data_IF_260681369926
#
_entry.id   IF_260681369926
#
_cell.length_a   1.000
_cell.length_b   1.000
_cell.length_c   1.000
_cell.angle_alpha   90.00
_cell.angle_beta   90.00
_cell.angle_gamma   90.00
#
_symmetry.space_group_name_H-M   'P 1'
#
loop_
_entity.id
_entity.type
_entity.pdbx_description
1 polymer ?
#
# COMPACT_ATOMS: atom_id res chain seq x y z
N UNK A 1 7.21 6.85 29.92
CA UNK A 1 8.08 6.99 28.94
C UNK A 1 7.57 7.17 27.64
N UNK A 2 7.34 7.56 26.57
CA UNK A 2 6.93 8.41 25.28
C UNK A 2 7.32 7.62 23.90
N UNK A 3 6.57 6.35 23.99
CA UNK A 3 6.61 6.01 23.47
C UNK A 3 6.65 5.74 21.79
N UNK A 4 7.06 7.11 21.49
CA UNK A 4 6.80 7.81 20.09
C UNK A 4 8.07 6.83 19.04
N UNK A 5 7.25 6.68 18.26
CA UNK A 5 7.76 6.16 16.81
C UNK A 5 8.86 6.65 16.52
N UNK A 6 10.00 6.82 16.23
CA UNK A 6 11.41 7.43 15.68
C UNK A 6 11.08 7.97 13.98
N UNK A 7 10.36 7.01 13.33
CA UNK A 7 10.14 7.24 12.02
C UNK A 7 8.68 7.78 11.97
N UNK A 8 8.05 8.36 12.87
CA UNK A 8 6.88 8.78 12.66
C UNK A 8 6.90 10.16 12.18
N UNK A 9 6.42 10.95 11.08
CA UNK A 9 7.09 12.07 10.87
C UNK A 9 5.60 12.90 11.43
N UNK A 10 4.56 12.59 10.36
CA UNK A 10 3.09 13.16 10.99
C UNK A 10 1.91 12.10 11.12
N UNK A 11 1.08 12.76 11.45
CA UNK A 11 -0.02 12.00 11.21
C UNK A 11 -1.13 13.23 10.81
N UNK A 12 -1.82 12.81 9.71
CA UNK A 12 -2.46 13.59 8.52
C UNK A 12 -3.96 13.58 9.46
N UNK A 13 -4.92 14.35 9.67
CA UNK A 13 -6.16 14.02 10.18
C UNK A 13 -6.67 15.13 9.13
N UNK A 14 -7.91 14.21 8.55
CA UNK A 14 -9.05 14.23 7.34
C UNK A 14 -10.37 14.46 7.75
N UNK A 15 -11.26 14.73 7.91
CA UNK A 15 -12.83 14.84 7.75
C UNK A 15 -13.05 12.83 8.13
N UNK A 16 -12.40 12.09 6.76
CA UNK A 16 -12.39 10.74 7.03
C UNK A 16 -11.75 10.03 7.98
N UNK A 17 -11.18 10.64 9.06
CA UNK A 17 -9.90 9.82 9.41
C UNK A 17 -8.78 10.38 9.42
N UNK A 18 -7.97 9.75 10.47
CA UNK A 18 -6.25 9.81 10.30
C UNK A 18 -5.63 8.98 10.37
N UNK A 19 -4.41 9.20 9.67
CA UNK A 19 -3.60 8.24 9.15
C UNK A 19 -1.84 8.78 9.85
N UNK A 20 -1.23 7.74 10.06
CA UNK A 20 0.31 7.96 10.05
C UNK A 20 1.40 8.67 8.71
N UNK A 21 1.71 8.96 8.97
CA UNK A 21 2.81 9.38 7.76
C UNK A 21 4.38 8.83 8.42
N UNK A 22 5.23 7.89 8.16
CA UNK A 22 6.10 7.16 8.55
C UNK A 22 7.03 7.32 6.97
N UNK A 23 8.32 8.04 7.94
CA UNK A 23 9.73 8.88 7.38
C UNK A 23 10.68 7.99 8.01
N UNK A 24 11.77 7.37 7.11
CA UNK A 24 12.87 6.88 7.82
C UNK A 24 13.65 5.83 6.83
N UNK A 25 15.27 5.68 6.89
CA UNK A 25 16.21 4.69 6.52
C UNK A 25 15.37 3.24 6.57
N UNK A 26 15.09 2.33 5.41
CA UNK A 26 14.55 1.52 5.95
C UNK A 26 13.24 1.08 6.42
N UNK A 27 12.72 1.78 6.45
CA UNK A 27 10.87 1.30 7.05
C UNK A 27 10.69 0.79 6.72
N UNK A 28 10.37 0.04 5.84
CA UNK A 28 9.59 -0.89 4.78
C UNK A 28 10.06 -2.13 5.74
N UNK A 29 11.64 -2.72 6.33
CA UNK A 29 11.68 -3.93 7.16
C UNK A 29 10.42 -4.15 8.11
N UNK A 30 10.16 -2.97 8.76
CA UNK A 30 8.95 -2.75 9.56
C UNK A 30 7.29 -2.79 8.71
N UNK A 31 7.44 -2.61 7.82
CA UNK A 31 5.57 -2.71 7.46
C UNK A 31 5.10 -2.91 7.95
N UNK A 32 4.98 -4.22 8.26
CA UNK A 32 3.66 -5.51 8.94
C UNK A 32 3.83 -4.63 10.44
N UNK A 33 4.48 -4.61 10.76
CA UNK A 33 4.54 -3.67 12.68
C UNK A 33 3.89 -2.92 11.89
N UNK A 34 4.26 -1.72 11.36
CA UNK A 34 3.46 -0.17 11.58
C UNK A 34 2.19 -0.56 10.92
N UNK A 35 1.55 -1.39 10.13
CA UNK A 35 0.47 -1.50 9.47
C UNK A 35 -0.06 -2.25 10.78
N UNK A 36 0.18 -3.31 11.71
CA UNK A 36 -0.69 -3.70 12.63
C UNK A 36 -0.83 -2.75 13.95
N UNK A 37 0.02 -1.71 14.21
CA UNK A 37 -0.17 -0.72 15.03
C UNK A 37 -1.75 0.23 14.93
N UNK A 38 -2.00 0.48 13.41
CA UNK A 38 -3.22 1.09 13.11
C UNK A 38 -4.37 0.41 13.31
N UNK A 39 -4.15 -0.89 13.55
CA UNK A 39 -5.36 -2.11 14.48
C UNK A 39 -6.01 -2.85 12.87
N UNK A 40 -5.44 -2.41 12.17
CA UNK A 40 -5.94 -3.19 10.51
C UNK A 40 -5.09 -4.87 10.63
N UNK A 41 -6.45 -5.72 10.37
CA UNK A 41 -5.99 -6.96 10.30
C UNK A 41 -6.68 -8.04 8.68
N UNK A 42 -6.53 -9.27 8.70
CA UNK A 42 -6.94 -9.63 7.59
C UNK A 42 -5.94 -10.50 6.63
N UNK A 43 -5.95 -10.11 5.27
CA UNK A 43 -4.69 -10.53 4.52
C UNK A 43 -3.86 -9.17 3.18
N UNK A 44 -2.84 -9.69 3.30
CA UNK A 44 -2.28 -8.35 2.82
C UNK A 44 -2.36 -8.58 1.46
N UNK A 45 -2.54 -7.39 0.36
CA UNK A 45 -2.74 -7.84 -1.14
C UNK A 45 -1.75 -6.80 -1.66
N UNK A 46 -0.70 -6.71 -1.88
CA UNK A 46 0.49 -5.85 -2.41
C UNK A 46 0.50 -5.91 -3.64
N UNK A 47 0.15 -5.10 -4.26
CA UNK A 47 0.46 -4.50 -5.68
C UNK A 47 1.72 -3.33 -5.83
N UNK A 48 2.43 -4.17 -6.66
CA UNK A 48 3.81 -3.02 -6.92
C UNK A 48 3.87 -2.43 -8.42
N UNK A 49 4.46 -1.94 -8.87
CA UNK A 49 5.34 -1.65 -10.18
C UNK A 49 6.25 -2.98 -10.32
N UNK A 50 6.21 -3.64 -11.57
CA UNK A 50 7.16 -4.60 -11.81
C UNK A 50 8.72 -3.92 -11.93
N UNK A 51 9.19 -3.02 -11.85
CA UNK A 51 10.16 -1.94 -11.84
C UNK A 51 10.97 -2.25 -10.49
N UNK A 52 10.04 -2.16 -9.27
CA UNK A 52 10.34 -2.71 -8.10
C UNK A 52 10.19 -4.06 -7.59
N UNK A 53 10.33 -5.04 -9.02
CA UNK A 53 10.61 -6.35 -8.77
C UNK A 53 11.99 -6.74 -8.18
N UNK A 54 12.22 -7.79 -7.26
CA UNK A 54 13.90 -7.67 -6.86
C UNK A 54 13.46 -7.28 -5.21
N UNK A 55 14.30 -6.85 -4.56
CA UNK A 55 15.19 -6.67 -3.34
C UNK A 55 14.35 -5.81 -2.20
N UNK A 56 13.56 -4.72 -2.90
CA UNK A 56 12.45 -3.53 -2.35
C UNK A 56 11.16 -4.65 -2.34
N UNK A 57 10.99 -5.05 -2.97
CA UNK A 57 9.46 -5.99 -2.72
C UNK A 57 9.51 -6.88 -2.30
N UNK A 58 10.58 -7.78 -2.31
CA UNK A 58 10.81 -9.19 -0.99
C UNK A 58 11.29 -9.14 0.23
N UNK A 59 11.68 -7.43 0.75
CA UNK A 59 11.26 -6.76 1.67
C UNK A 59 10.18 -6.30 2.23
N UNK A 60 9.40 -6.19 1.76
CA UNK A 60 8.21 -5.28 2.40
C UNK A 60 7.03 -6.69 2.44
N UNK A 61 7.00 -7.68 1.25
CA UNK A 61 6.55 -9.09 1.41
C UNK A 61 6.77 -9.59 2.63
N UNK A 62 7.81 -9.50 3.11
CA UNK A 62 8.64 -10.69 4.58
C UNK A 62 8.66 -9.85 5.27
N UNK A 63 8.55 -8.07 5.27
CA UNK A 63 8.04 -7.57 6.72
C UNK A 63 6.45 -7.71 6.75
N UNK A 64 5.43 -7.78 5.87
CA UNK A 64 4.36 -7.86 6.25
C UNK A 64 3.55 -9.83 6.70
N UNK A 65 4.52 -10.70 6.36
CA UNK A 65 4.68 -11.99 7.10
C UNK A 65 4.98 -12.01 8.43
N UNK A 66 6.38 -10.88 8.50
CA UNK A 66 6.28 -11.12 10.06
C UNK A 66 5.55 -9.86 10.72
N UNK A 67 4.74 -9.43 10.34
CA UNK A 67 3.45 -8.58 11.21
C UNK A 67 2.15 -9.46 11.27
N UNK A 68 2.52 -10.81 10.34
CA UNK A 68 1.17 -11.72 10.99
C UNK A 68 0.19 -11.26 9.67
N UNK A 69 0.34 -10.56 8.39
CA UNK A 69 -0.66 -10.61 7.56
C UNK A 69 0.22 -11.78 6.58
N UNK A 70 -1.53 -12.92 5.82
CA UNK A 70 -0.62 -13.40 5.05
C UNK A 70 -0.91 -12.65 3.94
N UNK A 71 -0.14 -12.63 2.60
CA UNK A 71 0.51 -11.53 1.76
C UNK A 71 0.12 -12.48 0.71
N UNK A 72 -0.51 -11.72 -1.02
CA UNK A 72 0.06 -12.24 -1.43
C UNK A 72 0.62 -11.33 -2.50
N UNK A 73 0.98 -11.38 -3.78
CA UNK A 73 1.56 -9.80 -4.78
C UNK A 73 0.98 -10.50 -5.81
N UNK A 74 1.29 -8.94 -6.53
CA UNK A 74 0.67 -8.55 -7.93
C UNK A 74 1.49 -7.61 -8.40
N UNK A 75 2.67 -8.12 -9.36
CA UNK A 75 3.75 -7.03 -9.91
C UNK A 75 3.13 -6.85 -11.63
N UNK A 76 2.72 -5.76 -11.90
CA UNK A 76 2.56 -4.81 -12.84
C UNK A 76 3.43 -3.45 -13.70
N UNK A 77 3.32 -3.76 -14.80
CA UNK A 77 3.99 -2.46 -15.54
C UNK A 77 3.05 -1.45 -15.09
N UNK A 78 3.49 -0.45 -14.82
CA UNK A 78 2.71 1.03 -13.86
C UNK A 78 3.40 2.01 -14.21
N UNK A 79 3.30 2.66 -15.66
CA UNK A 79 3.32 3.81 -16.36
C UNK A 79 2.17 4.33 -16.49
N UNK A 80 2.09 5.56 -16.69
CA UNK A 80 1.22 6.77 -17.69
C UNK A 80 0.16 5.86 -18.55
N UNK A 81 0.94 5.53 -19.45
CA UNK A 81 0.42 4.48 -20.72
C UNK A 81 -0.83 3.56 -19.97
N UNK A 82 -0.24 3.00 -19.03
CA UNK A 82 -1.35 2.12 -18.23
C UNK A 82 -1.85 2.56 -17.33
N UNK A 83 -2.16 4.26 -17.19
CA UNK A 83 -2.78 4.80 -16.09
C UNK A 83 -4.37 4.36 -16.78
N UNK A 84 -4.99 3.29 -16.75
CA UNK A 84 -6.19 3.19 -17.12
C UNK A 84 -7.21 2.32 -16.53
N UNK A 85 -8.54 2.16 -17.09
CA UNK A 85 -9.39 1.46 -16.00
C UNK A 85 -9.12 -0.03 -16.56
N UNK A 86 -8.53 -0.54 -17.77
CA UNK A 86 -7.97 -1.73 -18.36
C UNK A 86 -7.18 -2.57 -16.93
N UNK A 87 -6.26 -1.71 -16.88
CA UNK A 87 -5.17 -2.40 -15.71
C UNK A 87 -6.11 -2.12 -14.40
N UNK A 88 -6.92 -1.27 -14.14
CA UNK A 88 -7.87 -1.66 -12.69
C UNK A 88 -8.87 -2.76 -12.89
N UNK A 89 -8.83 -3.50 -13.95
CA UNK A 89 -10.06 -4.63 -14.38
C UNK A 89 -8.69 -5.58 -14.22
N UNK A 90 -7.45 -5.22 -14.66
CA UNK A 90 -6.48 -6.78 -14.21
C UNK A 90 -6.53 -6.64 -12.27
N UNK A 91 -6.25 -5.39 -11.92
CA UNK A 91 -6.01 -5.80 -10.12
C UNK A 91 -7.73 -6.27 -9.84
N UNK A 92 -8.77 -5.87 -10.14
CA UNK A 92 -9.99 -6.42 -9.99
C UNK A 92 -9.81 -8.02 -10.43
N UNK A 93 -9.60 -8.68 -11.52
CA UNK A 93 -9.32 -9.82 -11.64
C UNK A 93 -8.94 -10.84 -10.58
N UNK A 94 -7.43 -10.24 -10.40
CA UNK A 94 -6.92 -10.73 -9.51
C UNK A 94 -7.25 -10.65 -7.52
N UNK A 95 -7.89 -9.96 -7.55
CA UNK A 95 -8.79 -9.70 -6.18
C UNK A 95 -9.59 -10.57 -5.93
N UNK A 96 -10.70 -10.65 -7.13
CA UNK A 96 -11.85 -11.59 -7.18
C UNK A 96 -10.78 -12.97 -7.20
N UNK A 97 -10.45 -13.24 -8.17
CA UNK A 97 -9.49 -14.98 -8.15
C UNK A 97 -8.66 -15.28 -6.40
N UNK A 98 -8.41 -14.81 -5.99
CA UNK A 98 -8.23 -14.33 -5.02
C UNK A 98 -9.11 -14.36 -3.35
N UNK A 99 -10.01 -14.22 -3.91
CA UNK A 99 -11.10 -13.86 -2.67
C UNK A 99 -10.99 -13.16 -1.59
N UNK A 100 -10.52 -11.87 -2.03
CA UNK A 100 -10.19 -10.41 -1.41
C UNK A 100 -11.40 -9.91 -0.83
N UNK A 101 -11.49 -10.13 0.56
CA UNK A 101 -12.91 -9.34 1.25
C UNK A 101 -12.73 -7.86 1.84
N UNK A 102 -13.56 -7.60 2.37
CA UNK A 102 -13.55 -6.20 2.63
C UNK A 102 -12.73 -5.83 3.82
N UNK A 103 -12.17 -7.06 4.61
CA UNK A 103 -12.08 -6.34 5.80
C UNK A 103 -10.07 -6.55 5.58
N UNK A 104 -9.84 -6.93 4.58
CA UNK A 104 -8.11 -7.10 3.81
C UNK A 104 -7.96 -5.70 3.59
N UNK A 105 -6.40 -5.75 2.96
CA UNK A 105 -5.54 -4.74 3.12
C UNK A 105 -5.40 -4.73 2.01
N UNK A 106 -5.48 -3.17 1.23
CA UNK A 106 -4.32 -3.05 -0.54
C UNK A 106 -3.35 -2.32 -0.32
N UNK A 107 -2.22 -2.76 -0.77
CA UNK A 107 -1.03 -2.35 -0.23
C UNK A 107 -0.62 -1.35 -1.62
N UNK A 108 -0.08 -0.55 -2.21
CA UNK A 108 0.73 0.24 -3.46
C UNK A 108 1.83 0.66 -2.60
N UNK A 109 2.79 -0.31 -3.95
CA UNK A 109 4.30 0.14 -3.49
C UNK A 109 4.55 0.55 -5.24
N UNK A 110 5.25 1.87 -5.24
CA UNK A 110 5.75 1.84 -6.22
C UNK A 110 5.59 3.48 -6.04
N UNK A 111 5.55 4.14 -7.96
CA UNK A 111 5.38 5.59 -7.88
C UNK A 111 4.62 6.52 -7.74
N UNK A 112 3.51 7.85 -8.02
CA UNK A 112 2.67 8.38 -8.33
C UNK A 112 1.68 7.29 -9.14
N UNK A 113 2.02 6.92 -10.17
CA UNK A 113 0.99 6.64 -11.24
C UNK A 113 0.21 4.59 -10.11
N UNK A 114 1.39 4.26 -9.20
CA UNK A 114 1.14 3.00 -8.53
C UNK A 114 0.06 3.32 -7.69
N UNK A 115 0.05 4.79 -7.09
CA UNK A 115 -0.62 5.07 -6.36
C UNK A 115 -1.75 5.23 -6.50
N UNK A 116 -1.89 6.44 -7.69
CA UNK A 116 -3.46 6.78 -7.86
C UNK A 116 -4.27 5.03 -8.33
N UNK A 117 -3.28 4.41 -9.30
CA UNK A 117 -4.15 3.22 -9.74
C UNK A 117 -4.95 2.59 -8.92
N UNK A 118 -4.01 2.06 -7.66
CA UNK A 118 -4.11 1.24 -6.94
C UNK A 118 -5.01 2.12 -5.82
N UNK A 119 -4.87 2.78 -5.48
CA UNK A 119 -5.56 3.63 -4.49
C UNK A 119 -7.42 3.95 -5.19
N UNK A 120 -7.12 3.56 -6.61
CA UNK A 120 -8.40 4.16 -6.72
C UNK A 120 -8.87 2.47 -7.19
N UNK A 121 -7.95 1.53 -6.96
CA UNK A 121 -9.34 0.11 -7.09
C UNK A 121 -9.24 -0.14 -5.51
N UNK A 122 -8.60 0.41 -4.88
CA UNK A 122 -9.57 -0.37 -3.62
C UNK A 122 -10.40 0.55 -3.20
N UNK A 123 -10.34 1.62 -3.56
CA UNK A 123 -11.57 3.05 -3.47
C UNK A 123 -13.07 2.56 -3.75
N UNK A 124 -12.96 1.72 -4.67
CA UNK A 124 -14.03 0.84 -5.28
C UNK A 124 -14.44 -0.29 -5.11
N UNK A 125 -13.15 -1.12 -5.00
CA UNK A 125 -13.67 -2.65 -4.79
C UNK A 125 -14.05 -2.86 -3.39
N UNK A 126 -15.34 -3.75 -3.72
CA UNK A 126 -16.44 -3.92 -2.60
C UNK A 126 -16.92 -2.36 -2.16
N UNK A 127 -16.80 -1.20 -2.27
CA UNK A 127 -16.86 -0.02 -2.61
C UNK A 127 -16.22 0.41 -1.17
N UNK A 128 -14.82 -0.18 -1.13
CA UNK A 128 -14.20 0.76 -0.21
C UNK A 128 -13.39 -0.84 0.39
N UNK A 129 -11.65 -0.45 0.45
CA UNK A 129 -11.47 -1.14 1.33
C UNK A 129 -9.96 -0.19 1.71
N UNK A 130 -9.24 -1.23 2.88
CA UNK A 130 -8.10 -0.15 3.36
C UNK A 130 -7.07 -0.07 2.38
N UNK A 131 -6.49 0.75 2.30
CA UNK A 131 -5.15 1.13 1.13
C UNK A 131 -4.09 1.83 2.03
N UNK A 132 -2.98 0.84 1.93
CA UNK A 132 -1.42 1.27 2.25
C UNK A 132 -0.90 1.80 1.50
N UNK A 133 -0.46 3.22 1.47
CA UNK A 133 0.75 3.77 -0.26
C UNK A 133 2.45 3.30 0.45
N UNK A 134 2.76 3.19 -0.09
CA UNK A 134 4.54 2.98 -0.26
C UNK A 134 5.35 3.81 -1.21
N UNK A 135 4.85 4.96 -1.14
CA UNK A 135 5.85 5.52 -2.56
C UNK A 135 7.32 5.04 -2.68
N UNK A 136 7.49 5.06 -3.88
CA UNK A 136 9.36 4.59 -3.78
C UNK A 136 9.58 5.85 -4.69
N UNK A 137 9.16 6.88 -5.39
CA UNK A 137 9.51 7.67 -5.94
C UNK A 137 9.54 9.10 -5.16
N UNK A 138 10.28 9.81 -5.23
CA UNK A 138 10.09 11.24 -4.23
C UNK A 138 9.17 12.31 -4.82
N UNK A 139 8.57 12.17 -6.27
CA UNK A 139 7.63 12.91 -6.36
C UNK A 139 6.41 12.39 -6.32
N UNK A 140 6.39 10.77 -5.44
CA UNK A 140 5.20 10.10 -4.85
C UNK A 140 5.42 10.40 -3.32
N UNK A 141 6.36 10.65 -2.87
CA UNK A 141 6.49 10.71 -1.46
C UNK A 141 6.01 12.29 -0.93
N UNK A 142 6.29 13.50 -2.20
CA UNK A 142 5.20 14.54 -1.43
C UNK A 142 4.52 15.22 -2.02
N UNK A 143 4.00 13.96 -3.20
CA UNK A 143 2.49 15.04 -3.72
C UNK A 143 1.63 14.15 -3.91
N UNK A 144 1.82 12.99 -4.39
CA UNK A 144 0.58 12.12 -4.28
C UNK A 144 0.95 10.99 -2.42
N UNK A 145 0.95 11.32 -1.43
CA UNK A 145 1.32 10.55 -0.07
C UNK A 145 0.18 11.31 0.77
N UNK A 146 -0.61 12.34 0.41
CA UNK A 146 -1.26 13.12 0.94
C UNK A 146 -2.44 14.16 0.22
N UNK A 147 -3.58 13.85 0.19
CA UNK A 147 -4.75 13.88 -0.68
C UNK A 147 -5.67 13.28 -1.02
N UNK A 148 -5.57 11.87 -0.88
CA UNK A 148 -6.64 10.83 -1.04
C UNK A 148 -6.28 10.19 -2.40
#
# INVERSE_FOLDING_TARGET
>A
MSNQDPNLSTVVNTSMGSYPVIVGRGVVDNLGIEIRKTGQTGRAFLIADEVMFGNPLRRAHEALERGGFKTDVLALELGESNKNLNTVNTVYKWLSELHAERNDIVIAMGGGVTGDLVGYAAATWLRGVAVVHVPTSLAAMVDSSIGG
#
